data_IF_378240988137
#
_entry.id   IF_378240988137
#
_cell.length_a   1.000
_cell.length_b   1.000
_cell.length_c   1.000
_cell.angle_alpha   90.00
_cell.angle_beta   90.00
_cell.angle_gamma   90.00
#
_symmetry.space_group_name_H-M   'P 1'
#
loop_
_entity.id
_entity.type
_entity.pdbx_description
1 polymer ?
#
# COMPACT_ATOMS: atom_id res chain seq x y z
N UNK A 1 -20.49 -27.68 -18.00
CA UNK A 1 -19.92 -27.47 -17.22
C UNK A 1 -18.56 -27.12 -17.73
N UNK A 2 -17.84 -26.80 -19.28
CA UNK A 2 -16.32 -26.11 -19.72
C UNK A 2 -16.44 -24.54 -19.30
N UNK A 3 -17.52 -24.17 -19.18
CA UNK A 3 -17.15 -23.05 -18.70
C UNK A 3 -16.55 -22.07 -17.99
N UNK A 4 -17.17 -22.58 -16.35
CA UNK A 4 -15.99 -22.63 -15.43
C UNK A 4 -15.00 -23.18 -14.95
N UNK A 5 -14.09 -23.99 -15.34
CA UNK A 5 -13.09 -24.40 -15.56
C UNK A 5 -11.87 -23.57 -16.45
N UNK A 6 -12.63 -22.69 -17.98
CA UNK A 6 -11.89 -21.89 -18.08
C UNK A 6 -11.57 -20.53 -18.02
N UNK A 7 -12.69 -19.94 -16.72
CA UNK A 7 -12.57 -18.86 -16.14
C UNK A 7 -11.88 -18.79 -15.12
N UNK A 8 -11.65 -20.11 -14.34
CA UNK A 8 -11.28 -20.26 -13.11
C UNK A 8 -9.73 -20.30 -13.87
N UNK A 9 -9.32 -20.60 -14.62
CA UNK A 9 -7.80 -20.36 -15.35
C UNK A 9 -7.43 -19.20 -15.54
N UNK A 10 -8.38 -18.40 -16.66
CA UNK A 10 -8.25 -17.51 -17.21
C UNK A 10 -8.24 -16.42 -15.79
N UNK A 11 -8.63 -16.28 -14.32
CA UNK A 11 -8.62 -15.54 -13.31
C UNK A 11 -7.19 -15.96 -12.38
N UNK A 12 -7.05 -17.12 -12.30
CA UNK A 12 -5.66 -17.71 -12.04
C UNK A 12 -4.20 -17.06 -12.38
N UNK A 13 -4.29 -16.90 -14.00
CA UNK A 13 -3.21 -16.49 -14.70
C UNK A 13 -3.16 -14.79 -14.77
N UNK A 14 -4.47 -14.20 -14.20
CA UNK A 14 -4.64 -12.64 -14.05
C UNK A 14 -4.43 -12.37 -12.50
N UNK A 15 -4.19 -13.05 -12.04
CA UNK A 15 -3.17 -13.00 -10.37
C UNK A 15 -2.13 -12.76 -10.56
N UNK A 16 -1.34 -14.01 -10.90
CA UNK A 16 -0.11 -13.98 -11.11
C UNK A 16 0.61 -13.45 -11.84
N UNK A 17 -0.07 -12.68 -12.97
CA UNK A 17 0.56 -11.67 -13.86
C UNK A 17 0.31 -10.16 -12.58
N UNK A 18 -0.99 -9.93 -11.75
CA UNK A 18 -0.98 -9.22 -10.96
C UNK A 18 0.02 -8.92 -9.89
N UNK A 19 0.44 -10.16 -9.62
CA UNK A 19 1.89 -10.32 -8.46
C UNK A 19 3.01 -9.77 -8.88
N UNK A 20 3.32 -10.22 -10.17
CA UNK A 20 4.34 -9.75 -11.21
C UNK A 20 4.50 -8.32 -11.29
N UNK A 21 3.26 -7.51 -11.67
CA UNK A 21 3.42 -6.31 -11.73
C UNK A 21 3.67 -5.66 -10.10
N UNK A 22 2.86 -6.10 -9.31
CA UNK A 22 3.05 -5.76 -7.93
C UNK A 22 4.72 -5.51 -7.29
N UNK A 23 5.01 -6.66 -7.86
CA UNK A 23 6.67 -6.70 -7.45
C UNK A 23 7.63 -5.78 -7.83
N UNK A 24 6.90 -5.51 -9.55
CA UNK A 24 7.85 -4.46 -10.25
C UNK A 24 7.29 -2.65 -9.72
N UNK A 25 6.56 -3.03 -8.84
CA UNK A 25 6.84 -1.34 -8.25
C UNK A 25 7.87 -0.92 -7.92
N UNK A 26 8.42 0.16 -8.80
CA UNK A 26 9.21 1.51 -7.65
C UNK A 26 9.06 2.21 -6.59
N UNK A 27 9.74 2.27 -5.88
CA UNK A 27 9.77 3.04 -4.57
C UNK A 27 10.59 3.91 -4.60
N UNK A 28 10.55 5.29 -4.63
CA UNK A 28 11.94 6.24 -4.73
C UNK A 28 12.59 6.30 -3.14
N UNK A 29 13.93 7.01 -2.82
CA UNK A 29 14.68 7.25 -2.16
C UNK A 29 13.52 8.68 -1.23
N UNK A 30 13.73 8.56 0.12
CA UNK A 30 12.73 9.29 1.25
C UNK A 30 13.61 10.80 0.90
N UNK A 31 12.99 11.63 1.01
CA UNK A 31 13.41 13.18 0.69
C UNK A 31 12.75 13.95 2.03
N UNK A 32 12.82 14.99 2.80
CA UNK A 32 12.36 15.93 3.94
C UNK A 32 12.52 17.25 3.56
N UNK A 33 11.47 17.88 4.25
CA UNK A 33 11.82 19.27 4.12
C UNK A 33 11.44 19.19 5.94
N UNK A 34 10.98 20.52 6.04
CA UNK A 34 10.90 20.88 8.01
C UNK A 34 9.88 19.85 8.74
N UNK A 35 8.77 19.94 7.77
CA UNK A 35 7.49 19.27 8.27
C UNK A 35 7.50 17.85 7.82
N UNK A 36 7.46 17.50 6.55
CA UNK A 36 7.09 16.36 5.85
C UNK A 36 8.59 15.06 5.21
N UNK A 37 8.14 14.11 5.74
CA UNK A 37 8.81 13.37 4.74
C UNK A 37 7.86 12.68 3.48
N UNK A 38 8.91 12.66 2.44
CA UNK A 38 8.12 12.54 1.18
C UNK A 38 8.99 11.45 0.24
N UNK A 39 7.99 10.75 -0.59
CA UNK A 39 8.36 9.69 -1.48
C UNK A 39 7.40 9.86 -2.60
N UNK A 40 8.13 8.98 -3.66
CA UNK A 40 7.31 8.35 -5.12
C UNK A 40 7.46 7.77 -5.10
N UNK A 41 5.98 7.16 -5.64
CA UNK A 41 5.90 5.05 -5.55
C UNK A 41 5.66 5.26 -7.51
N UNK A 42 6.26 4.36 -7.78
CA UNK A 42 6.01 4.54 -9.60
C UNK A 42 5.50 3.11 -10.06
N UNK A 43 3.73 2.70 -10.59
CA UNK A 43 3.55 2.03 -10.77
C UNK A 43 3.61 1.32 -12.39
N UNK A 44 4.51 -0.23 -12.33
CA UNK A 44 4.21 -0.60 -13.60
C UNK A 44 3.16 -0.20 -14.56
N UNK A 45 3.21 0.59 -15.89
CA UNK A 45 2.31 0.57 -17.04
C UNK A 45 0.75 -0.90 -16.80
N UNK A 46 1.61 -2.02 -17.01
CA UNK A 46 0.51 -2.69 -16.98
C UNK A 46 -0.70 -2.81 -15.90
N UNK A 47 0.31 -2.66 -14.59
CA UNK A 47 -0.40 -2.79 -13.15
C UNK A 47 -1.45 -1.16 -13.25
N UNK A 48 -1.01 -0.06 -13.86
CA UNK A 48 -1.99 0.99 -13.97
C UNK A 48 -3.15 1.26 -14.58
N UNK A 49 -2.83 0.41 -15.83
CA UNK A 49 -3.90 -0.34 -16.62
C UNK A 49 -5.08 -0.97 -15.96
N UNK A 50 -4.47 -1.69 -15.29
CA UNK A 50 -5.80 -2.84 -14.76
C UNK A 50 -6.91 -2.00 -13.23
N UNK A 51 -6.32 -0.70 -13.14
CA UNK A 51 -6.43 -0.38 -11.46
C UNK A 51 -8.05 0.20 -12.17
N UNK A 52 -9.16 -0.51 -11.17
CA UNK A 52 -10.28 0.32 -11.72
C UNK A 52 -10.81 1.49 -11.40
N UNK A 53 -11.33 1.56 -12.66
CA UNK A 53 -12.06 2.98 -13.14
C UNK A 53 -12.29 3.76 -12.32
N UNK A 54 -12.91 3.83 -10.96
CA UNK A 54 -14.06 4.47 -9.67
C UNK A 54 -12.31 4.86 -9.14
N UNK A 55 -11.51 4.39 -8.94
CA UNK A 55 -10.44 5.01 -8.23
C UNK A 55 -9.42 6.43 -9.68
N UNK A 56 -9.95 6.70 -10.61
CA UNK A 56 -9.30 7.50 -11.63
C UNK A 56 -10.45 9.07 -11.28
N UNK A 57 -9.71 9.99 -11.71
CA UNK A 57 -10.69 11.54 -11.71
C UNK A 57 -11.61 11.21 -12.89
N UNK A 58 -12.64 12.37 -12.63
CA UNK A 58 -13.66 11.73 -13.09
C UNK A 58 -13.56 13.05 -14.44
N UNK A 59 -12.70 13.89 -14.23
CA UNK A 59 -12.47 15.02 -15.44
C UNK A 59 -12.03 14.85 -17.00
N UNK A 60 -12.01 12.99 -16.85
CA UNK A 60 -11.25 12.29 -18.13
C UNK A 60 -9.29 12.79 -18.00
N UNK A 61 -9.10 13.53 -17.10
CA UNK A 61 -7.19 13.35 -17.23
C UNK A 61 -6.71 12.61 -17.50
N UNK A 62 -7.27 11.13 -16.90
CA UNK A 62 -6.58 9.72 -17.36
C UNK A 62 -5.44 9.43 -15.56
N UNK A 63 -6.04 10.21 -14.66
CA UNK A 63 -5.10 10.62 -13.34
C UNK A 63 -6.27 9.43 -12.04
N UNK A 64 -5.38 9.14 -11.36
CA UNK A 64 -5.81 9.19 -9.98
C UNK A 64 -6.42 10.02 -9.30
N UNK A 65 -7.78 9.69 -8.49
CA UNK A 65 -7.95 10.78 -7.91
C UNK A 65 -6.80 10.58 -6.14
N UNK A 66 -7.20 11.42 -5.37
CA UNK A 66 -6.68 11.33 -4.05
C UNK A 66 -7.12 9.66 -3.42
N UNK A 67 -6.03 8.83 -2.97
CA UNK A 67 -6.45 7.97 -2.45
C UNK A 67 -6.43 7.61 -1.03
N UNK A 68 -7.31 6.89 -0.13
CA UNK A 68 -6.87 6.87 0.84
C UNK A 68 -6.07 5.78 1.11
N UNK A 69 -5.64 5.06 1.86
CA UNK A 69 -4.42 4.09 2.58
C UNK A 69 -5.07 2.84 2.24
N UNK A 70 -6.36 2.27 2.62
CA UNK A 70 -7.13 1.60 2.44
C UNK A 70 -7.09 0.87 0.75
N UNK A 71 -7.30 2.12 -0.32
CA UNK A 71 -7.22 2.25 -1.22
C UNK A 71 -5.83 2.36 -2.52
N UNK A 72 -4.69 2.62 -1.48
CA UNK A 72 -3.22 2.15 -2.27
C UNK A 72 -2.43 1.19 -1.48
N UNK A 73 -3.48 0.64 -0.89
CA UNK A 73 -2.89 -1.22 -0.41
C UNK A 73 -3.36 -1.78 -1.17
N UNK A 74 -4.87 -1.60 -1.57
CA UNK A 74 -5.88 -2.69 -2.36
C UNK A 74 -5.12 -2.66 -3.71
N UNK A 75 -4.16 -1.83 -4.53
CA UNK A 75 -3.24 -1.33 -5.46
C UNK A 75 -2.37 -2.63 -5.53
N UNK A 76 -1.87 -2.79 -4.36
CA UNK A 76 -0.75 -3.52 -3.76
C UNK A 76 0.17 -2.46 -3.57
N UNK A 77 0.72 -1.35 -3.67
CA UNK A 77 1.66 -0.90 -2.83
C UNK A 77 1.73 -0.37 -1.28
N UNK A 78 2.93 -1.22 -1.33
CA UNK A 78 3.20 -1.31 0.47
C UNK A 78 4.51 -0.59 0.70
N UNK A 79 3.63 0.28 2.07
CA UNK A 79 4.67 1.11 2.78
C UNK A 79 4.48 1.13 3.79
N UNK A 80 5.25 1.38 5.33
CA UNK A 80 4.76 2.13 6.59
C UNK A 80 3.57 2.30 6.99
N UNK A 81 3.64 2.31 8.19
CA UNK A 81 2.28 3.50 8.52
C UNK A 81 2.23 4.70 8.23
N UNK A 82 1.21 5.76 8.33
CA UNK A 82 1.29 7.05 7.95
C UNK A 82 1.80 8.04 6.68
N UNK A 83 1.54 7.12 5.61
CA UNK A 83 1.85 7.71 4.69
C UNK A 83 0.62 8.09 3.71
N UNK A 84 0.43 9.56 3.18
CA UNK A 84 -0.94 9.69 2.72
C UNK A 84 -0.35 9.90 1.41
N UNK A 85 -1.12 9.73 0.62
CA UNK A 85 -1.76 10.08 -1.32
C UNK A 85 -1.76 12.00 -1.24
N UNK A 86 -0.75 12.42 -1.69
CA UNK A 86 -1.28 13.96 -1.33
C UNK A 86 -1.53 15.18 -2.21
N UNK A 87 -0.73 14.78 -3.61
CA UNK A 87 -0.75 15.18 -4.72
C UNK A 87 -0.60 14.19 -6.38
N UNK A 88 -1.48 14.96 -7.05
CA UNK A 88 -1.61 13.46 -8.22
C UNK A 88 -0.92 14.38 -9.62
N UNK A 89 0.37 13.67 -9.97
CA UNK A 89 0.94 14.06 -10.53
C UNK A 89 0.42 13.81 -12.16
N UNK A 90 -0.33 15.02 -12.83
CA UNK A 90 -0.63 15.06 -14.20
C UNK A 90 0.47 14.29 -15.58
N UNK A 91 1.51 15.00 -15.17
CA UNK A 91 2.50 14.65 -16.67
C UNK A 91 2.72 12.61 -16.71
N UNK A 92 3.12 12.49 -15.65
CA UNK A 92 3.23 11.09 -15.15
C UNK A 92 2.33 10.23 -14.39
N UNK A 93 1.12 10.31 -14.77
CA UNK A 93 -0.23 9.60 -13.75
C UNK A 93 -0.03 8.43 -13.30
N UNK A 94 0.96 7.68 -13.64
CA UNK A 94 1.69 6.11 -12.90
C UNK A 94 2.34 6.70 -11.60
N UNK A 95 2.77 8.27 -11.36
CA UNK A 95 3.81 8.30 -10.28
C UNK A 95 2.34 8.89 -9.18
N UNK A 96 2.82 7.90 -8.17
CA UNK A 96 1.98 8.38 -7.00
C UNK A 96 2.90 8.85 -5.55
N UNK A 97 2.49 10.22 -5.35
CA UNK A 97 3.43 11.25 -4.63
C UNK A 97 2.72 10.86 -3.09
N UNK A 98 3.62 10.46 -1.91
CA UNK A 98 3.30 10.68 -0.99
C UNK A 98 4.38 11.17 0.15
N UNK A 99 2.81 11.61 0.86
CA UNK A 99 3.96 12.33 1.90
C UNK A 99 3.64 11.15 3.68
N UNK A 100 4.81 11.97 4.35
CA UNK A 100 4.03 11.82 6.15
C UNK A 100 4.84 12.72 6.86
N UNK A 101 4.10 12.89 8.03
CA UNK A 101 4.14 14.32 9.41
C UNK A 101 5.66 13.24 9.88
N UNK A 102 6.71 14.34 9.91
CA UNK A 102 7.75 13.81 10.71
C UNK A 102 7.80 13.25 11.99
N UNK A 103 6.66 13.99 12.82
CA UNK A 103 6.34 13.68 14.47
C UNK A 103 5.27 12.82 13.96
N UNK A 104 4.97 12.00 13.49
CA UNK A 104 3.98 10.27 12.95
C UNK A 104 4.24 9.77 14.23
N UNK A 105 3.49 9.62 15.07
CA UNK A 105 3.55 8.32 16.17
C UNK A 105 2.71 7.40 15.59
N UNK A 106 3.28 6.48 15.50
CA UNK A 106 2.31 5.11 15.21
C UNK A 106 1.33 4.97 16.52
N UNK A 107 -0.04 4.81 16.23
CA UNK A 107 -0.98 3.85 17.65
C UNK A 107 -0.10 3.00 17.95
N UNK A 108 0.28 2.84 19.21
CA UNK A 108 0.60 1.97 19.86
C UNK A 108 -0.44 1.05 20.04
N UNK A 109 0.07 -0.38 19.31
CA UNK A 109 -0.95 -1.04 19.32
C UNK A 109 -1.22 -2.05 20.63
N UNK A 110 -2.01 -2.24 21.56
CA UNK A 110 -1.74 -2.64 23.12
C UNK A 110 -1.11 -3.64 22.70
N UNK A 111 -0.03 -4.18 23.64
CA UNK A 111 0.99 -4.83 24.12
C UNK A 111 0.02 -6.52 24.25
N UNK A 112 -0.27 -7.34 23.94
CA UNK A 112 -0.37 -8.62 24.19
C UNK A 112 0.47 -8.35 25.02
N UNK A 113 -0.40 -8.40 27.05
CA UNK A 113 0.02 -9.04 27.85
C UNK A 113 0.35 -10.38 28.32
N UNK A 114 1.98 -9.94 27.98
CA UNK A 114 2.39 -11.62 28.06
C UNK A 114 2.28 -11.78 29.65
N UNK A 115 1.70 -12.99 29.62
CA UNK A 115 0.65 -13.68 31.08
C UNK A 115 2.63 -14.40 31.47
N UNK A 116 3.11 -13.39 32.30
CA UNK A 116 4.28 -13.96 33.26
C UNK A 116 3.70 -14.95 34.19
N UNK A 117 3.94 -15.72 34.07
CA UNK A 117 3.66 -17.12 35.02
C UNK A 117 4.85 -16.94 36.14
N UNK A 118 4.77 -15.89 37.21
CA UNK A 118 5.68 -15.80 38.61
C UNK A 118 4.72 -17.10 39.72
N UNK A 119 6.14 -17.85 39.33
CA UNK A 119 6.00 -19.22 40.44
C UNK A 119 6.85 -18.43 41.43
N UNK A 120 6.73 -17.65 42.67
CA UNK A 120 6.67 -17.01 43.71
C UNK A 120 7.69 -18.62 44.65
N UNK A 121 8.99 -18.20 45.09
CA UNK A 121 9.92 -19.04 46.23
C UNK A 121 9.06 -19.58 47.17
N UNK A 122 9.85 -20.94 47.28
CA UNK A 122 9.93 -21.28 48.88
C UNK A 122 11.39 -21.63 49.28
N UNK A 123 12.51 -20.50 49.49
CA UNK A 123 13.22 -20.99 50.43
C UNK A 123 13.08 -21.64 51.81
N UNK A 124 13.17 -22.30 52.32
CA UNK A 124 13.54 -22.85 53.98
C UNK A 124 14.55 -23.38 54.25
N UNK A 125 14.77 -22.51 55.52
CA UNK A 125 16.49 -23.02 56.04
C UNK A 125 16.52 -24.27 56.42
#
# INVERSE_FOLDING_TARGET
MATKQSQEAASAEAARKLEEYIEKIHYSDRYSDDEYEYRHVILPKPLFKMIPKQLFNPDKSGTLRLLTEQEWRGIGITQSIGWEHYEVHAPEPHVLLFRRAKNFVAPQQPAQQQVVNGKGKARRK
#
